data_IF_633622257217
#
_entry.id   IF_633622257217
#
_cell.length_a   1.000
_cell.length_b   1.000
_cell.length_c   1.000
_cell.angle_alpha   90.00
_cell.angle_beta   90.00
_cell.angle_gamma   90.00
#
_symmetry.space_group_name_H-M   'P 1'
#
loop_
_entity.id
_entity.type
_entity.pdbx_description
1 polymer ?
#
# COMPACT_ATOMS: atom_id res chain seq x y z
N UNK A 1 -12.09 -2.86 0.43
CA UNK A 1 -10.80 -2.07 1.02
C UNK A 1 -10.51 -3.23 2.46
N UNK A 2 -9.38 -3.40 2.82
CA UNK A 2 -9.02 -4.79 4.15
C UNK A 2 -8.68 -3.34 5.37
N UNK A 3 -8.71 -2.15 5.44
CA UNK A 3 -8.47 -0.95 6.40
C UNK A 3 -8.97 -0.01 5.53
N UNK A 4 -9.57 0.85 6.50
CA UNK A 4 -9.97 2.07 6.57
C UNK A 4 -9.04 3.52 7.23
N UNK A 5 -8.22 2.77 7.67
CA UNK A 5 -6.62 3.66 8.39
C UNK A 5 -6.10 3.05 9.21
N UNK A 6 -4.72 2.72 8.51
CA UNK A 6 -3.59 1.98 9.06
C UNK A 6 -2.31 2.77 8.98
N UNK A 7 -1.10 2.79 9.85
CA UNK A 7 0.07 2.76 9.14
C UNK A 7 0.74 2.21 8.25
N UNK A 8 1.93 2.85 8.05
CA UNK A 8 2.87 2.20 7.23
C UNK A 8 3.94 1.38 7.56
N UNK A 9 4.37 1.68 8.76
CA UNK A 9 5.51 1.10 9.49
C UNK A 9 4.75 0.19 10.69
N UNK A 10 5.72 -0.09 11.36
CA UNK A 10 5.83 -0.99 12.46
C UNK A 10 6.25 -0.09 13.84
N UNK A 11 5.65 1.10 13.68
CA UNK A 11 5.85 2.75 15.09
C UNK A 11 7.29 3.03 14.62
N UNK A 12 8.21 2.58 13.86
CA UNK A 12 9.47 3.04 14.03
C UNK A 12 9.85 3.29 12.09
N UNK A 13 10.38 4.33 12.81
CA UNK A 13 10.86 4.82 10.79
C UNK A 13 12.37 4.21 11.04
N UNK A 14 12.00 3.89 9.55
CA UNK A 14 13.41 2.71 9.06
C UNK A 14 13.22 2.48 7.38
N UNK A 15 14.73 3.01 7.20
CA UNK A 15 14.82 2.61 5.92
C UNK A 15 14.60 1.31 5.52
N UNK A 16 13.27 0.20 4.43
CA UNK A 16 13.44 -0.82 4.18
C UNK A 16 13.52 -1.20 3.31
N UNK A 17 14.67 -0.69 1.92
CA UNK A 17 14.67 -0.45 0.77
C UNK A 17 13.53 -1.48 -0.18
N UNK A 18 12.36 -0.71 0.18
CA UNK A 18 11.14 -0.88 -0.63
C UNK A 18 10.82 0.27 -1.55
N UNK A 19 11.66 0.23 -2.69
CA UNK A 19 12.18 1.49 -3.38
C UNK A 19 11.24 1.14 -4.90
N UNK A 20 10.95 -0.38 -5.27
CA UNK A 20 10.21 -0.23 -6.90
C UNK A 20 8.63 0.07 -6.75
N UNK A 21 8.81 0.58 -8.07
CA UNK A 21 7.42 1.64 -8.04
C UNK A 21 7.03 0.76 -9.23
N UNK A 22 6.90 -0.13 -10.13
CA UNK A 22 6.55 -0.22 -11.22
C UNK A 22 5.05 -2.03 -11.00
N UNK A 23 4.84 -2.42 -12.21
CA UNK A 23 3.77 -3.41 -12.22
C UNK A 23 4.49 -4.47 -11.64
N UNK A 24 3.98 -5.18 -10.39
CA UNK A 24 4.35 -6.56 -9.70
C UNK A 24 5.20 -6.00 -8.40
N UNK A 25 5.92 -5.20 -8.54
CA UNK A 25 7.08 -4.93 -7.99
C UNK A 25 6.85 -4.53 -6.26
N UNK A 26 5.45 -4.13 -6.15
CA UNK A 26 4.64 -4.61 -4.75
C UNK A 26 4.76 -5.39 -4.13
N UNK A 27 4.78 -6.72 -4.59
CA UNK A 27 5.01 -7.62 -4.16
C UNK A 27 6.55 -7.97 -3.41
N UNK A 28 8.08 -7.43 -4.02
CA UNK A 28 8.48 -7.17 -3.58
C UNK A 28 8.81 -6.11 -2.36
N UNK A 29 8.61 -5.26 -2.59
CA UNK A 29 8.04 -4.40 -1.42
C UNK A 29 7.61 -4.75 -0.43
N UNK A 30 6.64 -5.42 0.03
CA UNK A 30 5.62 -5.95 0.80
C UNK A 30 7.02 -6.67 1.60
N UNK A 31 7.51 -7.90 1.01
CA UNK A 31 8.49 -8.43 1.60
C UNK A 31 9.49 -7.83 2.02
N UNK A 32 10.42 -6.60 1.54
CA UNK A 32 11.27 -5.48 2.36
C UNK A 32 10.62 -5.71 2.99
N UNK A 33 9.87 -4.73 3.28
CA UNK A 33 8.73 -4.07 4.37
C UNK A 33 9.13 -4.77 5.53
N UNK A 34 9.20 -6.19 5.17
CA UNK A 34 8.30 -7.25 6.37
C UNK A 34 9.60 -6.99 7.36
N UNK A 35 10.82 -7.40 6.12
CA UNK A 35 11.80 -8.43 6.52
C UNK A 35 12.53 -7.03 7.58
N UNK A 36 12.11 -5.88 7.51
CA UNK A 36 12.90 -4.64 8.40
C UNK A 36 11.83 -4.61 9.11
N UNK A 37 10.63 -4.32 8.96
CA UNK A 37 9.53 -4.32 10.67
C UNK A 37 9.44 -4.78 11.43
N UNK A 38 9.29 -6.57 10.63
CA UNK A 38 9.30 -7.48 11.75
C UNK A 38 7.28 -7.57 11.78
N UNK A 39 6.71 -8.42 12.99
CA UNK A 39 5.95 -8.63 13.22
C UNK A 39 5.18 -7.52 13.93
N UNK A 40 3.61 -6.55 13.80
CA UNK A 40 3.08 -6.12 13.92
C UNK A 40 2.05 -5.40 13.50
N UNK A 41 1.32 -4.58 13.67
CA UNK A 41 0.37 -3.83 13.08
C UNK A 41 0.32 -3.26 11.74
N UNK A 42 0.44 -3.19 10.52
CA UNK A 42 0.86 -2.48 9.66
C UNK A 42 1.18 -2.79 8.24
N UNK A 43 0.81 -2.00 7.28
CA UNK A 43 0.13 -1.97 6.26
C UNK A 43 0.47 -3.35 5.26
N UNK A 44 1.41 -3.10 4.89
CA UNK A 44 2.10 -4.42 4.24
C UNK A 44 1.95 -5.43 5.08
N UNK A 45 2.12 -6.18 6.47
CA UNK A 45 1.97 -6.86 6.74
C UNK A 45 0.55 -7.60 7.25
N UNK A 46 -0.07 -6.65 7.04
CA UNK A 46 -1.68 -6.70 6.77
C UNK A 46 -2.19 -7.89 5.69
N UNK A 47 -1.72 -6.95 4.83
CA UNK A 47 -1.58 -7.59 2.95
C UNK A 47 -1.20 -9.11 3.08
N UNK A 48 0.17 -9.03 3.50
CA UNK A 48 0.67 -10.35 3.62
C UNK A 48 -0.55 -11.25 4.48
N UNK A 49 -0.62 -11.10 5.38
CA UNK A 49 -1.78 -11.88 6.12
C UNK A 49 -2.98 -12.28 5.86
N UNK A 50 -3.37 -10.96 4.58
CA UNK A 50 -4.31 -11.50 4.36
C UNK A 50 -5.00 -12.69 3.35
N UNK A 51 -6.40 -13.48 3.30
CA UNK A 51 -6.33 -14.92 2.82
C UNK A 51 -7.60 -15.05 2.21
N UNK A 52 -8.37 -13.39 1.99
CA UNK A 52 -9.39 -13.40 0.83
C UNK A 52 -9.47 -14.15 -0.22
N UNK A 53 -10.50 -14.96 -0.63
CA UNK A 53 -11.11 -15.69 -1.94
C UNK A 53 -9.92 -16.85 -1.35
N UNK A 54 -9.51 -17.31 -0.54
CA UNK A 54 -8.59 -18.22 -0.57
C UNK A 54 -7.71 -18.65 -1.06
N UNK A 55 -6.75 -17.63 -0.89
CA UNK A 55 -5.87 -16.85 -1.54
C UNK A 55 -4.21 -16.58 -0.62
N UNK A 56 -3.31 -16.97 -0.66
CA UNK A 56 -2.72 -16.32 0.13
C UNK A 56 -1.22 -15.49 -0.12
N UNK A 57 -1.37 -14.74 -1.07
CA UNK A 57 -0.31 -14.38 -2.25
C UNK A 57 -0.85 -12.46 -2.52
N UNK A 58 -1.13 -11.96 -1.69
CA UNK A 58 -1.53 -11.10 -1.52
C UNK A 58 -0.76 -10.11 -0.90
N UNK A 59 -0.39 -8.54 -1.71
CA UNK A 59 0.58 -7.56 -0.91
C UNK A 59 -0.04 -6.29 -1.27
N UNK A 60 1.01 -5.79 -0.91
CA UNK A 60 0.35 -3.91 -1.11
C UNK A 60 0.68 -3.18 -2.14
N UNK A 61 -0.08 -2.93 -2.40
CA UNK A 61 0.27 -2.52 -4.38
C UNK A 61 1.33 -2.03 -3.89
N UNK A 62 2.45 -1.46 -5.47
CA UNK A 62 3.46 -0.28 -5.06
C UNK A 62 2.65 1.10 -5.55
N UNK A 63 3.59 2.14 -6.30
CA UNK A 63 3.48 3.20 -6.63
C UNK A 63 2.20 2.87 -8.05
N UNK A 64 3.24 2.68 -8.50
CA UNK A 64 2.35 2.57 -9.80
C UNK A 64 1.48 1.61 -10.28
N UNK A 65 1.44 0.27 -9.59
CA UNK A 65 0.42 -0.32 -9.74
C UNK A 65 -1.35 0.11 -8.65
N UNK A 66 -0.84 1.18 -7.87
CA UNK A 66 -1.65 1.67 -6.88
C UNK A 66 -2.67 2.96 -7.59
N UNK A 67 -1.46 3.41 -8.64
CA UNK A 67 -2.01 4.60 -9.72
C UNK A 67 -2.68 3.49 -11.08
N UNK A 68 -2.63 2.49 -11.08
CA UNK A 68 -3.46 2.10 -12.27
C UNK A 68 -4.84 1.55 -11.76
N UNK A 69 -4.52 1.42 -9.71
CA UNK A 69 -6.38 0.92 -10.01
C UNK A 69 -7.09 1.76 -9.59
N UNK A 70 -6.20 3.37 -9.63
CA UNK A 70 -7.17 4.84 -9.54
C UNK A 70 -7.60 4.92 -10.88
N UNK A 71 -6.93 4.94 -11.98
CA UNK A 71 -7.16 5.13 -13.39
C UNK A 71 -8.29 4.22 -14.19
N UNK A 72 -7.84 2.83 -14.00
CA UNK A 72 -9.04 1.70 -14.11
C UNK A 72 -10.06 1.35 -13.30
N UNK A 73 -9.82 1.94 -12.50
CA UNK A 73 -11.17 0.83 -11.21
C UNK A 73 -12.02 2.17 -11.04
N UNK A 74 -11.13 3.12 -9.96
CA UNK A 74 -11.98 4.13 -9.06
C UNK A 74 -12.61 4.83 -9.98
N UNK A 75 -11.64 5.96 -11.19
CA UNK A 75 -11.78 6.55 -12.57
C UNK A 75 -13.44 6.03 -13.10
N UNK A 76 -13.53 4.70 -13.08
CA UNK A 76 -15.04 4.10 -13.77
C UNK A 76 -16.01 3.30 -12.95
N UNK A 77 -15.80 4.17 -11.42
CA UNK A 77 -16.67 3.43 -10.04
C UNK A 77 -16.42 2.23 -10.14
N UNK A 78 -15.78 1.42 -10.68
CA UNK A 78 -15.45 0.13 -10.03
C UNK A 78 -14.83 -0.51 -8.97
N UNK A 79 -14.37 -1.06 -8.02
CA UNK A 79 -13.66 -1.85 -7.31
C UNK A 79 -14.26 -1.17 -5.89
N UNK A 80 -15.06 -0.78 -5.65
CA UNK A 80 -15.67 -0.19 -4.43
C UNK A 80 -14.52 0.74 -3.27
N UNK A 81 -13.50 1.52 -3.76
CA UNK A 81 -13.02 2.68 -3.47
C UNK A 81 -13.61 3.48 -2.77
N UNK A 82 -13.19 4.07 -1.47
CA UNK A 82 -13.80 5.26 -0.59
C UNK A 82 -13.06 6.46 -1.38
N UNK A 83 -13.42 7.49 -0.76
CA UNK A 83 -13.08 9.01 -0.78
C UNK A 83 -11.73 9.42 -0.11
N UNK A 84 -10.74 8.57 -0.32
CA UNK A 84 -9.27 8.29 1.18
C UNK A 84 -8.50 8.48 0.23
N UNK A 85 -7.06 8.54 0.71
CA UNK A 85 -6.24 7.98 0.93
C UNK A 85 -5.55 6.95 1.31
N UNK A 86 -4.86 6.11 -0.46
CA UNK A 86 -4.47 4.92 0.41
C UNK A 86 -2.92 4.54 0.17
N UNK A 87 -2.67 3.82 0.75
CA UNK A 87 -1.00 3.74 0.94
C UNK A 87 -0.39 2.88 -0.44
N UNK A 88 0.80 3.49 -0.67
CA UNK A 88 1.43 2.49 -1.77
C UNK A 88 2.61 1.45 -0.68
N UNK A 89 3.09 0.49 -0.98
CA UNK A 89 4.08 0.04 -1.04
C UNK A 89 6.06 0.30 -0.83
N UNK A 90 5.49 1.55 -1.88
CA UNK A 90 7.03 2.66 -2.29
C UNK A 90 7.00 3.24 -1.21
N UNK A 91 8.31 3.49 -0.68
CA UNK A 91 9.15 3.86 0.31
C UNK A 91 9.58 5.21 -0.26
N UNK A 92 9.47 6.62 0.47
CA UNK A 92 10.24 7.67 0.15
C UNK A 92 11.98 7.63 0.73
N UNK A 93 11.44 7.65 2.00
CA UNK A 93 12.82 7.80 2.42
C UNK A 93 12.32 7.27 4.32
N UNK A 94 12.89 6.99 4.85
CA UNK A 94 13.13 6.38 6.38
C UNK A 94 11.58 6.52 7.53
N UNK A 95 10.69 7.75 7.17
CA UNK A 95 9.78 8.56 7.33
C UNK A 95 8.41 8.53 6.25
N UNK A 96 9.09 8.41 5.62
CA UNK A 96 7.50 8.59 4.69
C UNK A 96 7.92 7.95 3.51
N UNK A 97 6.37 7.52 2.56
CA UNK A 97 6.34 6.59 2.10
C UNK A 97 4.98 7.39 0.63
N UNK A 98 4.95 6.51 -0.50
CA UNK A 98 3.88 7.17 -1.19
C UNK A 98 2.75 7.11 -1.30
N UNK A 99 1.34 7.59 -1.17
CA UNK A 99 -0.25 7.47 -1.25
C UNK A 99 -0.61 7.55 -2.46
N UNK A 100 -1.30 7.61 -2.60
CA UNK A 100 -2.29 8.19 -3.90
C UNK A 100 -3.81 8.55 -3.56
N UNK A 101 -4.00 9.75 -3.33
CA UNK A 101 -5.14 10.63 -3.38
C UNK A 101 -6.73 10.16 -4.18
N UNK A 102 -7.60 8.89 -3.66
CA UNK A 102 -8.54 8.88 -4.62
C UNK A 102 -9.69 9.48 -4.25
N UNK A 103 -9.51 10.58 -3.29
CA UNK A 103 -10.91 11.14 -2.99
C UNK A 103 -10.60 13.00 -3.20
N UNK A 104 -9.40 13.03 -2.96
CA UNK A 104 -8.59 14.97 -2.98
C UNK A 104 -9.11 14.68 -4.55
N UNK A 105 -7.39 15.13 -4.82
CA UNK A 105 -6.77 16.04 -6.09
C UNK A 105 -6.69 14.57 -7.06
N UNK A 106 -6.87 13.14 -6.62
CA UNK A 106 -6.15 12.05 -7.29
C UNK A 106 -5.24 12.03 -8.23
N UNK A 107 -4.29 12.39 -7.16
CA UNK A 107 -2.70 12.00 -7.49
C UNK A 107 -1.73 11.89 -6.30
N UNK A 108 -0.67 11.06 -6.65
CA UNK A 108 0.41 10.17 -5.72
C UNK A 108 1.03 11.73 -5.18
N UNK A 109 0.73 11.51 -3.65
CA UNK A 109 1.67 12.45 -2.79
C UNK A 109 2.97 11.76 -1.74
N UNK A 110 3.35 12.44 -1.21
CA UNK A 110 4.51 11.73 0.03
C UNK A 110 3.21 11.62 1.24
N UNK A 111 3.89 11.25 2.38
CA UNK A 111 2.66 11.40 3.59
C UNK A 111 3.73 10.55 4.97
N UNK A 112 3.69 10.84 5.88
CA UNK A 112 4.47 10.34 6.85
C UNK A 112 3.75 9.06 7.25
N UNK A 113 4.92 8.19 7.47
CA UNK A 113 4.49 6.50 7.79
C UNK A 113 3.59 5.97 9.00
N UNK A 114 3.37 7.09 9.58
CA UNK A 114 2.70 6.82 10.93
C UNK A 114 0.96 7.48 10.43
N UNK A 115 1.13 8.06 9.62
CA UNK A 115 -0.46 8.42 8.98
C UNK A 115 -1.22 7.36 8.90
N UNK A 116 -2.50 7.58 9.37
CA UNK A 116 -3.20 6.11 9.48
C UNK A 116 -4.55 6.21 7.55
N UNK A 117 -3.82 5.59 7.07
CA UNK A 117 -4.34 6.25 5.55
C UNK A 117 -5.13 4.38 5.36
N UNK A 118 -5.91 4.24 4.32
CA UNK A 118 -6.76 3.00 3.89
C UNK A 118 -5.97 2.19 3.13
N UNK A 119 -6.12 1.24 2.76
CA UNK A 119 -5.19 -0.08 2.92
C UNK A 119 -5.96 -1.02 1.32
N UNK A 120 -5.31 -1.13 0.57
CA UNK A 120 -6.49 -2.22 -0.41
C UNK A 120 -5.46 -3.09 -1.07
N UNK A 121 -5.69 -4.37 -0.91
CA UNK A 121 -4.53 -5.43 -1.10
C UNK A 121 -4.34 -5.66 -2.48
N UNK A 122 -3.99 -6.25 -3.13
CA UNK A 122 -3.72 -6.79 -4.30
C UNK A 122 -2.93 -7.79 -4.50
N UNK A 123 -3.06 -9.05 -5.37
CA UNK A 123 -2.54 -9.85 -6.25
C UNK A 123 -2.48 -10.22 -7.29
N UNK A 124 -1.36 -10.48 -7.76
CA UNK A 124 -0.79 -10.67 -9.44
C UNK A 124 -1.62 -12.00 -9.99
N UNK A 125 -2.16 -12.15 -11.23
CA UNK A 125 -2.29 -13.03 -12.33
C UNK A 125 -1.37 -14.05 -13.21
#
# INVERSE_FOLDING_TARGET
>A
DQSAGLQWHNEVDMNTMAVKSGIKDGNFNTDRIITIQGNGNYAALLCANYNGGGYGDWYLPSKDELSAMYTNLRLKGLGGFVNNAYWSSTEIDDGSAWMHDFGGDGSLHNNPKWAPLSVRCVRAF
#
